data_IF_609590610486
#
_entry.id   IF_609590610486
#
_cell.length_a   1.000
_cell.length_b   1.000
_cell.length_c   1.000
_cell.angle_alpha   90.00
_cell.angle_beta   90.00
_cell.angle_gamma   90.00
#
_symmetry.space_group_name_H-M   'P 1'
#
loop_
_entity.id
_entity.type
_entity.pdbx_description
1 polymer ?
#
# COMPACT_ATOMS: atom_id res chain seq x y z
N UNK A 1 -10.10 32.76 6.17
CA UNK A 1 -11.44 32.80 6.21
C UNK A 1 -11.08 32.13 8.21
N UNK A 2 -11.33 31.22 8.54
CA UNK A 2 -10.56 30.56 9.87
C UNK A 2 -10.12 31.50 10.59
N UNK A 3 -8.55 32.23 10.46
CA UNK A 3 -8.25 33.27 11.00
C UNK A 3 -8.81 34.53 11.60
N UNK A 4 -10.00 34.89 10.47
CA UNK A 4 -10.81 35.86 10.92
C UNK A 4 -11.61 35.56 12.20
N UNK A 5 -12.45 34.15 11.56
CA UNK A 5 -13.44 33.93 12.28
C UNK A 5 -12.50 33.69 14.47
N UNK A 6 -11.52 33.31 13.94
CA UNK A 6 -10.87 32.93 15.45
C UNK A 6 -10.26 34.40 15.69
N UNK A 7 -10.22 35.40 15.46
CA UNK A 7 -9.83 36.52 15.75
C UNK A 7 -11.16 37.22 15.97
N UNK A 8 -12.66 36.73 15.41
CA UNK A 8 -13.95 37.23 16.32
C UNK A 8 -14.18 36.74 16.82
N UNK A 9 -13.63 36.00 17.68
CA UNK A 9 -14.19 34.76 18.90
C UNK A 9 -15.18 34.21 18.90
N UNK A 10 -15.50 33.80 17.06
CA UNK A 10 -16.67 33.06 17.64
C UNK A 10 -16.76 31.92 18.07
N UNK A 11 -17.97 31.86 18.26
CA UNK A 11 -18.44 30.40 19.51
C UNK A 11 -17.79 30.59 21.38
N UNK A 12 -16.90 31.24 21.27
CA UNK A 12 -17.05 31.75 22.58
C UNK A 12 -17.96 32.31 23.23
N UNK A 13 -17.71 31.79 24.62
CA UNK A 13 -18.91 32.09 26.01
C UNK A 13 -18.71 33.92 26.20
N UNK A 14 -20.21 34.16 26.93
CA UNK A 14 -19.61 35.70 26.74
C UNK A 14 -19.37 36.09 28.19
N UNK A 15 -18.92 36.96 28.28
CA UNK A 15 -17.85 37.19 30.20
C UNK A 15 -19.04 38.29 30.62
N UNK A 16 -19.07 38.32 32.04
CA UNK A 16 -20.32 38.64 33.03
C UNK A 16 -20.72 39.95 32.57
N UNK A 17 -19.25 40.31 31.55
CA UNK A 17 -20.11 42.46 31.16
C UNK A 17 -20.62 42.02 29.73
N UNK A 18 -20.96 41.29 29.44
CA UNK A 18 -21.63 41.22 27.84
C UNK A 18 -21.10 41.09 26.43
N UNK A 19 -19.74 41.24 26.63
CA UNK A 19 -18.59 41.55 25.41
C UNK A 19 -17.98 39.63 25.22
N UNK A 20 -18.02 39.74 24.22
CA UNK A 20 -16.90 38.08 23.80
C UNK A 20 -15.73 38.53 24.28
N UNK A 21 -15.26 37.52 24.65
CA UNK A 21 -13.95 36.80 25.63
C UNK A 21 -12.78 37.23 25.32
N UNK A 22 -12.71 37.55 24.15
CA UNK A 22 -11.69 37.97 23.09
C UNK A 22 -11.26 36.62 22.24
N UNK A 23 -10.09 36.99 21.52
CA UNK A 23 -9.67 36.15 20.14
C UNK A 23 -9.66 34.27 20.70
N UNK A 24 -9.43 33.62 20.16
CA UNK A 24 -9.31 32.47 19.98
C UNK A 24 -7.22 31.85 19.97
N UNK A 25 -6.89 31.79 20.77
CA UNK A 25 -5.64 31.48 21.23
C UNK A 25 -5.56 29.99 20.48
N UNK A 26 -4.30 29.59 20.26
CA UNK A 26 -3.95 28.17 19.70
C UNK A 26 -4.49 27.35 20.90
N UNK A 27 -3.84 27.77 22.21
CA UNK A 27 -4.06 27.10 23.52
C UNK A 27 -5.26 26.84 24.14
N UNK A 28 -6.50 28.30 23.77
CA UNK A 28 -7.30 27.83 24.31
C UNK A 28 -8.54 27.24 23.09
N UNK A 29 -8.27 27.20 22.19
CA UNK A 29 -9.10 26.46 21.27
C UNK A 29 -8.54 25.03 21.13
N UNK A 30 -7.56 24.64 21.56
CA UNK A 30 -7.22 23.07 21.30
C UNK A 30 -8.09 22.55 22.98
N UNK A 31 -7.86 23.26 24.05
CA UNK A 31 -8.65 22.99 25.59
C UNK A 31 -10.56 22.65 24.98
N UNK A 32 -10.44 23.92 24.02
CA UNK A 32 -12.06 23.94 24.28
C UNK A 32 -12.25 22.25 23.14
N UNK A 33 -11.33 22.10 22.25
CA UNK A 33 -12.24 20.87 20.93
C UNK A 33 -11.81 19.60 22.13
N UNK A 34 -10.81 19.77 22.90
CA UNK A 34 -10.55 18.50 23.58
C UNK A 34 -11.68 18.28 25.06
N UNK A 35 -12.44 19.49 25.03
CA UNK A 35 -13.30 19.04 26.15
C UNK A 35 -14.97 18.73 25.95
N UNK A 36 -14.57 18.66 24.58
CA UNK A 36 -15.76 17.67 24.16
C UNK A 36 -15.91 16.75 23.73
N UNK A 37 -16.91 16.11 24.68
CA UNK A 37 -17.12 14.57 25.18
C UNK A 37 -17.31 13.69 24.21
N UNK A 38 -17.49 13.82 23.36
CA UNK A 38 -17.41 12.93 21.70
C UNK A 38 -16.15 13.04 20.93
N UNK A 39 -15.27 13.28 21.37
CA UNK A 39 -13.61 13.83 21.43
C UNK A 39 -12.66 12.96 22.60
N UNK A 40 -12.72 12.03 22.46
CA UNK A 40 -12.00 10.89 23.06
C UNK A 40 -10.33 11.08 23.15
N UNK A 41 -9.79 11.58 21.99
CA UNK A 41 -8.73 11.87 21.86
C UNK A 41 -8.00 12.95 22.24
N UNK A 42 -8.84 13.74 22.31
CA UNK A 42 -8.66 15.43 22.19
C UNK A 42 -8.12 16.09 21.10
N UNK A 43 -7.51 17.47 20.55
CA UNK A 43 -6.95 17.54 19.74
C UNK A 43 -5.28 18.03 20.05
N UNK A 44 -4.01 17.72 19.50
CA UNK A 44 -2.92 18.17 19.91
C UNK A 44 -2.69 19.27 19.84
N UNK A 45 -2.29 20.53 20.50
CA UNK A 45 -1.75 22.01 20.79
C UNK A 45 -1.11 21.88 19.47
N UNK A 46 0.10 21.36 19.10
CA UNK A 46 1.11 21.24 17.74
C UNK A 46 0.54 21.85 16.49
N UNK A 47 -0.77 20.62 16.60
CA UNK A 47 -1.64 20.45 15.05
C UNK A 47 -2.75 22.01 15.12
N UNK A 48 -3.17 22.49 16.20
CA UNK A 48 -4.26 23.64 16.28
C UNK A 48 -2.82 25.00 16.24
N UNK A 49 -1.60 25.05 16.27
CA UNK A 49 -0.76 26.15 16.24
C UNK A 49 -0.68 26.38 14.42
N UNK A 50 -0.36 25.09 13.98
CA UNK A 50 -0.43 24.58 12.51
C UNK A 50 -1.60 25.48 11.97
N UNK A 51 -2.37 25.93 12.81
CA UNK A 51 -3.99 26.29 11.75
C UNK A 51 -3.36 27.68 11.64
N UNK A 52 -2.80 28.51 12.45
CA UNK A 52 -2.96 29.91 12.99
C UNK A 52 -1.35 30.53 12.30
N UNK A 53 -0.57 29.44 11.99
CA UNK A 53 0.45 29.70 10.69
C UNK A 53 0.10 29.92 9.72
N UNK A 54 0.67 30.94 8.74
CA UNK A 54 0.38 30.65 6.96
C UNK A 54 1.02 29.55 6.65
N UNK A 55 0.07 28.44 6.68
CA UNK A 55 0.21 26.75 6.11
C UNK A 55 -0.52 26.06 5.01
N UNK A 56 -0.37 25.89 3.82
CA UNK A 56 -0.77 25.15 2.95
C UNK A 56 -1.03 23.99 3.35
N UNK A 57 -1.61 23.63 4.63
CA UNK A 57 -1.74 21.98 4.84
C UNK A 57 -3.06 22.27 4.89
N UNK A 58 -3.86 23.27 5.66
CA UNK A 58 -5.09 23.49 6.04
C UNK A 58 -5.95 22.43 6.90
N UNK A 59 -6.90 22.61 7.27
CA UNK A 59 -8.22 21.94 8.73
C UNK A 59 -8.70 20.98 7.80
N UNK A 60 -7.93 19.53 8.46
CA UNK A 60 -8.58 18.26 8.42
C UNK A 60 -10.56 17.93 8.62
N UNK A 61 -11.27 17.61 7.65
CA UNK A 61 -12.62 17.07 7.67
C UNK A 61 -12.87 16.83 9.38
N UNK A 62 -12.44 15.77 10.26
CA UNK A 62 -12.43 15.67 11.40
C UNK A 62 -12.34 16.76 12.41
N UNK A 63 -11.52 17.80 11.82
CA UNK A 63 -10.83 19.23 13.02
C UNK A 63 -12.01 20.00 12.55
N UNK A 64 -13.02 19.75 11.24
CA UNK A 64 -13.47 21.02 10.54
C UNK A 64 -15.11 20.81 11.28
N UNK A 65 -15.27 19.27 11.50
CA UNK A 65 -16.19 18.84 12.77
C UNK A 65 -16.12 19.68 14.06
N UNK A 66 -15.13 19.19 14.40
CA UNK A 66 -15.29 19.88 15.60
C UNK A 66 -15.22 21.24 16.17
N UNK A 67 -14.34 21.95 15.04
CA UNK A 67 -14.08 23.63 15.01
C UNK A 67 -15.95 23.98 15.00
N UNK A 68 -16.60 23.15 13.91
CA UNK A 68 -18.18 23.52 13.67
C UNK A 68 -18.96 23.54 14.70
N UNK A 69 -18.85 22.52 15.80
CA UNK A 69 -19.12 22.28 17.09
C UNK A 69 -18.97 24.05 18.04
N UNK A 70 -17.39 23.96 18.27
CA UNK A 70 -17.01 24.93 18.93
C UNK A 70 -17.81 26.52 18.18
N UNK A 71 -17.76 26.71 17.13
CA UNK A 71 -18.61 27.68 16.45
C UNK A 71 -19.56 27.66 16.65
N UNK A 72 -20.55 26.75 16.61
CA UNK A 72 -22.02 26.57 16.79
C UNK A 72 -22.32 26.17 18.30
N UNK A 73 -21.63 26.67 19.55
CA UNK A 73 -21.94 26.65 20.79
C UNK A 73 -22.55 25.03 21.25
N UNK A 74 -22.22 24.33 20.50
CA UNK A 74 -22.90 22.94 20.31
C UNK A 74 -24.54 22.92 20.10
N UNK A 75 -25.03 23.55 19.46
CA UNK A 75 -26.65 23.63 18.64
C UNK A 75 -26.16 23.53 17.36
N UNK A 76 -27.29 22.32 17.51
CA UNK A 76 -27.26 21.44 16.36
C UNK A 76 -27.53 22.24 14.72
N UNK A 77 -27.92 22.76 15.41
CA UNK A 77 -28.22 24.18 13.38
C UNK A 77 -27.25 24.55 13.06
N UNK A 78 -26.72 25.79 14.35
CA UNK A 78 -25.38 26.37 13.74
C UNK A 78 -24.50 25.50 13.54
N UNK A 79 -23.86 24.43 14.34
CA UNK A 79 -23.36 23.37 13.87
C UNK A 79 -23.01 23.03 12.52
N UNK A 80 -24.31 22.58 11.75
CA UNK A 80 -24.31 22.15 10.82
C UNK A 80 -24.26 23.06 9.84
N UNK A 81 -24.51 24.38 10.05
CA UNK A 81 -24.53 25.70 9.25
C UNK A 81 -22.70 26.36 9.20
N UNK A 82 -22.14 26.15 10.01
CA UNK A 82 -20.67 26.04 10.58
C UNK A 82 -19.64 24.88 9.83
N UNK A 83 -20.27 23.63 9.37
CA UNK A 83 -19.59 22.74 9.08
C UNK A 83 -19.69 22.67 7.77
N UNK A 84 -20.74 22.89 7.01
CA UNK A 84 -21.32 23.52 5.20
C UNK A 84 -20.31 25.24 5.02
N UNK A 85 -19.70 25.79 5.97
CA UNK A 85 -19.42 26.94 5.81
C UNK A 85 -17.98 26.59 5.35
N UNK A 86 -17.05 25.70 6.25
CA UNK A 86 -15.96 25.63 6.91
C UNK A 86 -15.42 24.36 5.64
N UNK A 87 -16.25 23.60 5.45
CA UNK A 87 -15.90 22.45 4.80
C UNK A 87 -15.73 23.18 2.95
N UNK A 88 -17.06 24.11 2.92
CA UNK A 88 -16.50 24.71 1.70
C UNK A 88 -15.82 25.31 1.31
N UNK A 89 -14.98 26.39 2.65
CA UNK A 89 -13.65 26.71 2.30
C UNK A 89 -12.53 25.91 1.93
N UNK A 90 -12.43 24.94 2.80
CA UNK A 90 -11.60 23.99 2.69
C UNK A 90 -11.53 22.98 0.97
N UNK A 91 -12.34 23.30 0.82
CA UNK A 91 -12.68 22.70 -0.89
C UNK A 91 -12.58 23.65 -2.03
N UNK A 92 -12.38 24.99 -1.17
CA UNK A 92 -11.98 26.09 -2.26
C UNK A 92 -10.62 26.19 -2.18
N UNK A 93 -9.91 25.85 -1.11
CA UNK A 93 -8.27 25.78 -0.63
C UNK A 93 -7.53 24.27 -1.54
N UNK A 94 -8.51 23.35 -1.57
CA UNK A 94 -8.09 22.08 -2.17
C UNK A 94 -8.02 22.31 -3.98
N UNK A 95 -8.57 22.92 -4.55
CA UNK A 95 -9.24 23.21 -5.80
C UNK A 95 -8.06 24.56 -6.07
N UNK A 96 -7.80 25.67 -5.47
CA UNK A 96 -6.52 26.55 -5.84
C UNK A 96 -5.34 25.84 -5.89
N UNK A 97 -4.83 24.69 -4.71
CA UNK A 97 -4.06 23.80 -4.97
C UNK A 97 -3.60 22.74 -6.30
N UNK A 98 -4.80 22.76 -6.89
CA UNK A 98 -4.79 21.39 -7.86
C UNK A 98 -4.75 22.21 -8.68
N UNK A 99 -5.27 24.04 -8.85
CA UNK A 99 -4.72 24.70 -9.93
C UNK A 99 -3.07 25.18 -9.89
N UNK A 100 -2.44 25.35 -8.99
CA UNK A 100 -1.07 26.02 -8.57
C UNK A 100 -0.14 24.54 -8.97
N UNK A 101 -0.86 23.31 -8.22
CA UNK A 101 0.06 22.39 -9.58
C UNK A 101 -0.25 22.04 -10.63
N UNK A 102 -1.19 22.41 -11.04
CA UNK A 102 -0.77 22.78 -13.16
C UNK A 102 -0.39 23.97 -13.49
N UNK A 103 -0.27 24.62 -12.76
CA UNK A 103 0.17 25.51 -13.22
C UNK A 103 2.29 25.82 -13.18
N UNK A 104 2.64 24.88 -12.17
CA UNK A 104 3.90 24.18 -12.31
C UNK A 104 4.49 23.38 -13.63
N UNK A 105 3.43 22.50 -13.63
CA UNK A 105 3.53 21.69 -14.54
C UNK A 105 3.53 22.03 -16.16
N UNK A 106 3.32 23.28 -16.50
CA UNK A 106 3.52 23.65 -17.46
C UNK A 106 4.68 24.87 -17.98
N UNK A 107 5.80 24.93 -16.97
CA UNK A 107 6.84 25.55 -17.15
C UNK A 107 7.88 24.45 -18.25
N UNK A 108 8.52 24.83 -19.48
CA UNK A 108 9.01 24.12 -20.29
C UNK A 108 10.52 23.33 -19.62
N UNK A 109 10.62 22.47 -19.20
CA UNK A 109 11.92 22.00 -18.49
C UNK A 109 11.52 20.12 -18.03
N UNK A 110 11.55 19.39 -18.98
CA UNK A 110 11.65 18.03 -19.00
C UNK A 110 10.72 17.26 -18.72
N UNK A 111 9.73 15.97 -19.17
CA UNK A 111 8.69 15.66 -19.71
C UNK A 111 8.07 14.67 -18.43
N UNK A 112 7.24 14.86 -17.72
CA UNK A 112 5.31 13.96 -18.06
C UNK A 112 5.22 12.76 -17.02
N UNK A 113 4.77 13.19 -15.38
CA UNK A 113 3.78 11.91 -15.19
C UNK A 113 2.41 13.09 -15.02
N UNK A 114 1.40 12.76 -15.24
CA UNK A 114 0.11 13.05 -14.74
C UNK A 114 -0.25 12.37 -13.53
N UNK A 115 -1.03 12.86 -12.63
CA UNK A 115 -3.01 12.41 -12.53
C UNK A 115 -3.77 13.69 -12.43
N UNK A 116 -4.68 13.60 -13.60
CA UNK A 116 -6.10 14.52 -12.81
C UNK A 116 -7.05 13.08 -12.51
N UNK A 117 -8.41 13.62 -12.08
CA UNK A 117 -9.20 14.31 -11.17
C UNK A 117 -9.68 13.02 -10.20
N UNK A 118 -10.21 14.06 -9.10
CA UNK A 118 -11.33 13.26 -8.24
C UNK A 118 -12.27 14.74 -7.85
N UNK A 119 -13.06 15.31 -8.53
CA UNK A 119 -14.32 16.20 -8.09
C UNK A 119 -15.23 15.34 -7.52
N UNK A 120 -15.61 15.68 -5.94
CA UNK A 120 -16.72 14.82 -5.72
C UNK A 120 -18.01 15.77 -5.71
N UNK A 121 -18.92 15.28 -7.34
CA UNK A 121 -20.36 15.86 -7.32
C UNK A 121 -20.89 15.22 -6.05
N UNK A 122 -21.11 15.74 -5.04
CA UNK A 122 -22.28 15.47 -4.17
C UNK A 122 -23.26 16.48 -4.51
N UNK A 123 -24.49 15.73 -5.89
CA UNK A 123 -25.73 15.99 -6.10
C UNK A 123 -26.95 15.76 -5.17
N UNK A 124 -27.36 16.69 -3.90
CA UNK A 124 -28.61 16.13 -3.46
C UNK A 124 -29.95 16.11 -4.77
N UNK A 125 -30.94 15.01 -4.06
CA UNK A 125 -32.06 15.02 -4.74
C UNK A 125 -32.83 14.29 -3.43
N UNK A 126 -34.15 14.42 -3.36
CA UNK A 126 -34.95 14.79 -2.41
C UNK A 126 -35.36 13.51 -2.23
N UNK A 127 -35.94 12.81 -0.87
CA UNK A 127 -36.33 11.50 -0.26
C UNK A 127 -37.86 11.54 -0.83
N UNK A 128 -37.92 10.65 -1.06
CA UNK A 128 -39.63 10.09 -0.63
C UNK A 128 -40.03 8.68 -0.34
N UNK A 129 -40.42 9.08 0.73
CA UNK A 129 -40.65 8.14 1.64
C UNK A 129 -41.70 6.82 1.14
N UNK A 130 -41.29 5.88 1.18
CA UNK A 130 -42.06 4.45 1.45
C UNK A 130 -41.65 3.68 2.46
N UNK A 131 -42.59 3.19 3.27
CA UNK A 131 -41.54 1.57 3.89
C UNK A 131 -41.62 0.84 3.42
N UNK A 132 -41.23 -0.34 4.11
CA UNK A 132 -40.78 -2.10 3.71
C UNK A 132 -39.97 -2.37 2.75
N UNK A 133 -39.35 -2.10 2.85
CA UNK A 133 -37.69 -3.39 2.64
C UNK A 133 -36.32 -2.84 3.98
N UNK A 134 -36.14 -4.21 4.59
CA UNK A 134 -35.16 -4.77 5.68
C UNK A 134 -34.43 -3.94 5.31
N UNK A 135 -33.43 -3.20 5.69
CA UNK A 135 -31.75 -2.15 5.55
C UNK A 135 -30.96 -3.48 5.37
N UNK A 136 -29.97 -4.11 3.94
CA UNK A 136 -28.66 -4.82 4.11
C UNK A 136 -28.16 -3.68 3.97
N UNK A 137 -27.61 -3.97 5.02
CA UNK A 137 -26.60 -2.93 5.60
C UNK A 137 -25.50 -3.17 5.11
N UNK A 138 -25.24 -1.89 4.43
CA UNK A 138 -23.89 -1.01 4.16
C UNK A 138 -22.58 -1.74 3.67
N UNK A 139 -22.96 -2.16 2.64
CA UNK A 139 -21.74 -3.14 2.07
C UNK A 139 -21.03 -2.10 1.51
N UNK A 140 -19.54 -2.28 2.01
CA UNK A 140 -18.47 -1.84 1.32
C UNK A 140 -18.04 -0.13 1.75
N UNK A 141 -17.83 -0.37 3.16
CA UNK A 141 -16.84 0.95 3.88
C UNK A 141 -15.71 0.42 3.00
N UNK A 142 -15.20 1.39 2.31
CA UNK A 142 -13.83 1.11 1.43
C UNK A 142 -12.73 0.35 2.16
N UNK A 143 -12.61 -0.67 1.80
CA UNK A 143 -11.50 -1.64 2.58
C UNK A 143 -10.66 -1.23 1.96
N UNK A 144 -9.05 -1.30 2.80
CA UNK A 144 -7.64 -0.56 2.48
C UNK A 144 -7.60 -2.61 1.26
N UNK A 145 -8.06 -2.83 0.05
CA UNK A 145 -7.86 -3.49 -0.83
C UNK A 145 -6.43 -3.99 -1.23
N UNK A 146 -5.64 -4.48 0.21
CA UNK A 146 -4.12 -5.18 -0.14
C UNK A 146 -4.11 -5.67 -1.79
N UNK A 147 -5.16 -6.62 -2.49
CA UNK A 147 -5.97 -6.57 -4.15
C UNK A 147 -5.12 -5.03 -4.78
N UNK A 148 -5.58 -4.09 -4.72
CA UNK A 148 -5.33 -3.13 -5.65
C UNK A 148 -4.20 -2.56 -4.85
N UNK A 149 -3.82 -2.28 -4.38
CA UNK A 149 -1.97 -1.93 -4.00
C UNK A 149 -0.80 -3.12 -4.69
N UNK A 150 -1.47 -4.61 -4.13
CA UNK A 150 -0.63 -5.30 -4.94
C UNK A 150 -0.48 -4.76 -6.43
N UNK A 151 -1.72 -5.01 -7.14
CA UNK A 151 -1.57 -4.68 -8.48
C UNK A 151 -1.23 -3.82 -9.40
N UNK A 152 -1.43 -2.47 -8.39
CA UNK A 152 -0.79 -1.29 -8.69
C UNK A 152 1.44 -1.84 -8.66
N UNK A 153 1.69 -2.25 -7.57
CA UNK A 153 3.08 -2.28 -7.34
C UNK A 153 3.86 -3.26 -8.83
N UNK A 154 2.44 -4.17 -9.34
CA UNK A 154 2.95 -5.02 -10.54
C UNK A 154 2.76 -4.19 -12.05
N UNK A 155 1.94 -2.99 -11.78
CA UNK A 155 1.04 -2.16 -13.20
C UNK A 155 1.56 -1.14 -12.67
N UNK A 156 1.84 -0.60 -11.71
CA UNK A 156 2.26 0.84 -11.75
C UNK A 156 3.74 1.60 -12.45
N UNK A 157 4.11 2.17 -13.13
CA UNK A 157 5.45 2.37 -13.47
C UNK A 157 6.03 1.74 -14.60
N UNK A 158 7.33 1.49 -14.59
CA UNK A 158 8.50 0.67 -15.50
C UNK A 158 8.03 -0.43 -15.20
N UNK A 159 8.23 -1.36 -15.90
CA UNK A 159 8.03 -2.76 -16.18
C UNK A 159 9.12 -3.19 -15.53
N UNK A 160 10.52 -2.48 -14.95
CA UNK A 160 11.73 -3.04 -14.20
C UNK A 160 11.91 -2.08 -13.10
N UNK A 161 10.70 -1.41 -12.43
CA UNK A 161 10.81 -0.99 -11.08
C UNK A 161 11.23 -1.73 -9.72
N UNK A 162 9.63 -3.20 -9.93
CA UNK A 162 9.63 -3.50 -8.86
C UNK A 162 10.71 -4.86 -9.10
N UNK A 163 11.71 -5.23 -10.50
CA UNK A 163 12.44 -6.49 -10.12
C UNK A 163 13.78 -5.41 -9.67
N UNK A 164 14.25 -4.22 -9.85
CA UNK A 164 15.20 -3.84 -9.86
C UNK A 164 15.10 -3.39 -8.38
N UNK A 165 13.71 -2.97 -7.69
CA UNK A 165 13.68 -2.77 -6.05
C UNK A 165 13.81 -3.89 -5.31
N UNK A 166 13.98 -5.07 -5.51
CA UNK A 166 13.84 -6.75 -5.43
C UNK A 166 15.50 -6.87 -5.11
N UNK A 167 15.99 -6.59 -6.66
CA UNK A 167 17.45 -7.01 -6.96
C UNK A 167 18.55 -5.72 -5.70
N UNK A 168 17.83 -4.82 -5.78
CA UNK A 168 18.61 -3.93 -4.72
C UNK A 168 18.91 -4.13 -2.81
N UNK A 169 17.30 -4.35 -2.86
CA UNK A 169 17.06 -4.92 -1.46
C UNK A 169 17.99 -6.32 -1.05
N UNK A 170 18.27 -7.38 -2.21
CA UNK A 170 19.24 -8.43 -1.58
C UNK A 170 20.41 -8.33 -1.78
N UNK A 171 21.04 -7.46 -2.69
CA UNK A 171 22.28 -6.59 -2.92
C UNK A 171 22.60 -5.77 -1.66
N UNK A 172 21.71 -5.08 -1.18
CA UNK A 172 21.64 -4.11 0.41
C UNK A 172 22.00 -5.30 1.57
N UNK A 173 21.31 -6.15 1.25
CA UNK A 173 21.49 -7.30 2.52
C UNK A 173 22.59 -8.05 2.24
N UNK A 174 23.30 -8.74 1.07
CA UNK A 174 25.04 -8.47 0.74
C UNK A 174 25.52 -7.97 1.31
N UNK A 175 25.38 -6.54 1.31
CA UNK A 175 26.48 -5.96 1.59
C UNK A 175 26.92 -5.34 3.06
N UNK A 176 25.45 -5.32 3.75
CA UNK A 176 25.36 -5.50 4.97
C UNK A 176 25.43 -6.53 5.56
N UNK A 177 25.36 -7.62 5.18
CA UNK A 177 25.95 -8.74 5.62
C UNK A 177 27.82 -8.68 5.42
N UNK A 178 28.00 -8.32 4.71
CA UNK A 178 29.87 -8.10 4.36
C UNK A 178 29.94 -7.22 5.62
N UNK A 179 29.80 -5.82 5.66
CA UNK A 179 30.14 -5.14 6.77
C UNK A 179 29.76 -5.68 8.32
N UNK A 180 28.75 -6.83 8.32
CA UNK A 180 28.70 -7.12 9.64
C UNK A 180 29.19 -8.38 10.21
N UNK A 181 30.07 -8.84 8.66
CA UNK A 181 31.23 -10.16 8.65
C UNK A 181 30.60 -11.41 9.07
N UNK A 182 29.50 -11.52 8.39
CA UNK A 182 28.74 -13.32 8.26
C UNK A 182 28.72 -13.48 6.78
N UNK A 183 29.12 -12.50 6.14
CA UNK A 183 29.13 -13.17 4.54
C UNK A 183 29.97 -14.40 3.89
N UNK A 184 30.78 -14.82 4.94
CA UNK A 184 31.60 -15.96 4.13
C UNK A 184 32.42 -15.96 5.89
N UNK A 185 32.34 -17.71 6.59
CA UNK A 185 33.18 -17.98 7.88
C UNK A 185 33.10 -19.26 7.39
N UNK A 186 34.50 -19.83 7.78
CA UNK A 186 35.22 -21.25 7.33
C UNK A 186 35.01 -21.92 9.12
N UNK A 187 34.28 -22.89 9.23
CA UNK A 187 34.25 -23.43 10.30
C UNK A 187 34.82 -24.76 10.46
N UNK A 188 35.56 -25.11 11.21
CA UNK A 188 36.12 -26.63 11.39
C UNK A 188 35.48 -27.36 11.70
N UNK A 189 34.58 -28.45 11.50
CA UNK A 189 33.28 -29.13 12.11
C UNK A 189 34.28 -30.39 13.08
N UNK A 190 34.04 -30.72 14.05
CA UNK A 190 34.57 -32.10 14.71
C UNK A 190 35.40 -33.10 13.65
N UNK A 191 34.32 -33.09 12.26
CA UNK A 191 35.55 -34.18 11.27
C UNK A 191 37.02 -33.92 10.99
N UNK A 192 37.43 -32.81 10.99
CA UNK A 192 38.64 -31.91 10.60
C UNK A 192 38.18 -31.57 8.87
N UNK A 193 36.56 -31.37 8.77
CA UNK A 193 36.81 -30.92 7.24
C UNK A 193 36.36 -29.50 7.12
N UNK A 194 36.62 -28.51 7.14
CA UNK A 194 36.12 -27.17 6.70
C UNK A 194 34.80 -26.87 5.93
N UNK A 195 34.04 -25.99 6.78
CA UNK A 195 33.20 -25.75 6.04
C UNK A 195 32.79 -24.40 6.16
N UNK A 196 32.60 -24.01 4.55
CA UNK A 196 32.04 -22.55 4.26
C UNK A 196 30.66 -22.44 4.18
N UNK A 197 30.36 -21.14 5.53
CA UNK A 197 29.16 -20.97 5.92
C UNK A 197 29.09 -19.61 6.14
N UNK A 198 28.25 -19.31 5.34
CA UNK A 198 27.87 -17.86 5.38
C UNK A 198 26.42 -17.14 4.38
N UNK A 199 26.16 -16.07 4.52
CA UNK A 199 24.69 -15.89 3.61
C UNK A 199 24.96 -15.81 2.56
N UNK A 200 26.38 -15.43 2.02
CA UNK A 200 26.71 -15.72 0.44
C UNK A 200 26.70 -17.00 0.48
N UNK A 201 26.78 -18.09 0.71
CA UNK A 201 27.11 -19.43 0.52
C UNK A 201 25.41 -20.20 0.49
N UNK A 202 24.45 -19.14 1.13
CA UNK A 202 23.03 -19.65 1.28
C UNK A 202 22.19 -19.63 -0.03
N UNK A 203 22.12 -20.53 -0.78
CA UNK A 203 21.34 -20.70 -2.38
C UNK A 203 20.68 -19.84 -2.40
N UNK A 204 19.49 -19.92 -1.48
CA UNK A 204 18.05 -19.30 -1.63
C UNK A 204 18.78 -17.40 -1.28
N UNK A 205 19.65 -16.95 -1.09
CA UNK A 205 20.12 -15.54 -1.11
C UNK A 205 20.37 -15.30 -1.96
N UNK A 206 21.09 -15.92 -2.85
CA UNK A 206 22.46 -15.80 -3.86
C UNK A 206 21.58 -16.04 -5.59
N UNK A 207 20.69 -17.27 -5.11
CA UNK A 207 20.02 -17.56 -6.82
C UNK A 207 18.56 -17.25 -6.60
N UNK A 208 17.73 -17.92 -5.73
CA UNK A 208 16.43 -16.91 -5.31
C UNK A 208 16.21 -15.37 -5.19
N UNK A 209 16.73 -15.07 -4.37
CA UNK A 209 16.41 -13.51 -4.07
C UNK A 209 17.14 -12.93 -4.85
N UNK A 210 18.01 -13.09 -5.31
CA UNK A 210 19.18 -12.08 -6.36
C UNK A 210 18.85 -12.45 -7.58
N UNK A 211 18.28 -13.44 -8.23
CA UNK A 211 18.24 -13.84 -9.68
C UNK A 211 16.57 -14.30 -9.76
N UNK A 212 16.47 -15.38 -9.44
CA UNK A 212 15.14 -16.09 -9.79
C UNK A 212 13.90 -14.97 -9.68
N UNK A 213 13.76 -14.55 -8.66
CA UNK A 213 12.72 -13.69 -7.88
C UNK A 213 12.74 -11.94 -9.07
N UNK A 214 13.90 -11.29 -8.76
CA UNK A 214 13.60 -10.63 -9.56
C UNK A 214 13.00 -10.91 -11.38
N UNK A 215 13.74 -11.82 -12.03
CA UNK A 215 13.94 -12.41 -12.90
C UNK A 215 11.84 -12.92 -13.30
N UNK A 216 11.63 -13.49 -12.07
CA UNK A 216 10.03 -13.92 -12.36
C UNK A 216 9.28 -12.75 -11.93
N UNK A 217 9.63 -11.55 -11.34
CA UNK A 217 8.66 -10.26 -10.83
C UNK A 217 8.70 -9.87 -12.60
N UNK A 218 10.12 -9.58 -13.39
CA UNK A 218 9.76 -8.82 -14.43
C UNK A 218 9.05 -9.71 -15.68
N UNK A 219 8.36 -11.17 -15.43
CA UNK A 219 8.15 -11.41 -16.40
C UNK A 219 6.25 -11.58 -16.13
N UNK A 220 6.43 -11.47 -14.61
CA UNK A 220 4.93 -11.46 -14.60
C UNK A 220 4.18 -9.78 -14.99
N UNK A 221 5.36 -8.72 -14.25
CA UNK A 221 5.31 -7.46 -14.74
C UNK A 221 5.17 -7.10 -16.05
N UNK A 222 5.82 -7.37 -16.91
CA UNK A 222 5.91 -7.63 -18.78
C UNK A 222 3.98 -8.41 -19.14
N UNK A 223 3.71 -9.43 -18.77
CA UNK A 223 2.51 -9.94 -18.84
C UNK A 223 1.29 -9.25 -18.98
N UNK A 224 1.32 -8.65 -17.31
CA UNK A 224 0.34 -8.27 -16.58
C UNK A 224 0.29 -6.51 -17.53
N UNK A 225 1.19 -6.21 -18.14
CA UNK A 225 1.21 -4.54 -18.71
C UNK A 225 0.81 -5.05 -20.21
N UNK A 226 1.13 -6.33 -20.90
CA UNK A 226 0.60 -6.50 -21.99
C UNK A 226 -0.59 -7.37 -21.81
N UNK A 227 -1.37 -7.92 -20.85
CA UNK A 227 -2.27 -7.79 -21.11
C UNK A 227 -3.75 -6.84 -20.44
N UNK A 228 -3.03 -6.38 -19.21
CA UNK A 228 -4.36 -4.93 -19.32
C UNK A 228 -3.76 -3.80 -20.27
N UNK A 229 -2.65 -3.98 -21.44
CA UNK A 229 -2.75 -2.65 -22.21
C UNK A 229 -3.39 -3.11 -23.64
N UNK A 230 -2.85 -4.11 -24.14
CA UNK A 230 -3.37 -4.60 -25.75
C UNK A 230 -4.16 -6.23 -25.38
N UNK A 231 -3.65 -6.94 -24.56
CA UNK A 231 -4.43 -8.11 -24.52
C UNK A 231 -5.91 -8.01 -24.46
N UNK A 232 -6.26 -7.06 -23.28
CA UNK A 232 -7.59 -7.55 -22.89
C UNK A 232 -8.45 -6.22 -23.87
N UNK A 233 -8.13 -5.26 -24.76
CA UNK A 233 -8.62 -4.08 -25.76
C UNK A 233 -8.65 -5.10 -27.08
N UNK A 234 -7.24 -5.75 -27.66
CA UNK A 234 -7.67 -6.26 -28.92
C UNK A 234 -9.11 -7.52 -28.51
N UNK A 235 -9.29 -8.66 -27.66
CA UNK A 235 -10.33 -9.32 -27.48
C UNK A 235 -11.25 -8.95 -27.14
N UNK A 236 -11.59 -7.30 -26.78
CA UNK A 236 -12.54 -7.16 -26.41
C UNK A 236 -13.20 -5.88 -27.36
N UNK A 237 -12.61 -5.59 -28.80
CA UNK A 237 -13.06 -5.14 -29.92
C UNK A 237 -13.16 -5.90 -30.78
N UNK A 238 -13.86 -6.91 -30.60
CA UNK A 238 -14.64 -7.71 -31.27
C UNK A 238 -15.92 -8.29 -30.18
N UNK A 239 -16.29 -8.12 -28.76
CA UNK A 239 -17.32 -7.70 -28.41
C UNK A 239 -17.68 -6.07 -27.95
N UNK A 240 -18.65 -6.06 -28.46
CA UNK A 240 -19.06 -4.34 -29.03
C UNK A 240 -19.81 -4.18 -27.19
N UNK A 241 -18.95 -4.11 -26.40
CA UNK A 241 -19.42 -3.70 -25.02
C UNK A 241 -18.53 -2.78 -24.45
N UNK A 242 -18.64 -1.60 -23.76
CA UNK A 242 -17.82 -0.39 -23.06
C UNK A 242 -17.76 -0.36 -22.43
N UNK A 243 -17.13 -1.71 -21.00
CA UNK A 243 -16.40 -1.62 -20.15
C UNK A 243 -15.08 -2.30 -20.01
N UNK A 244 -14.28 -1.31 -20.35
CA UNK A 244 -12.51 -1.96 -20.23
C UNK A 244 -12.44 -1.91 -19.19
N UNK A 245 -12.32 -0.86 -17.99
CA UNK A 245 -11.36 -1.12 -17.38
C UNK A 245 -11.89 -1.34 -15.33
N UNK A 246 -12.90 -1.38 -15.29
CA UNK A 246 -13.82 -1.45 -13.99
C UNK A 246 -13.79 -2.77 -13.79
N UNK A 247 -13.69 -3.71 -15.01
CA UNK A 247 -14.25 -5.47 -14.76
C UNK A 247 -12.81 -5.98 -14.56
N UNK A 248 -11.50 -5.49 -14.66
CA UNK A 248 -10.14 -6.01 -14.59
C UNK A 248 -10.02 -5.24 -12.67
N UNK A 249 -10.46 -4.28 -12.78
CA UNK A 249 -10.50 -4.04 -10.94
C UNK A 249 -11.05 -4.50 -10.07
N UNK A 250 -12.33 -5.12 -10.43
CA UNK A 250 -13.40 -5.71 -10.17
C UNK A 250 -12.81 -7.08 -9.92
N UNK A 251 -12.78 -7.63 -10.85
CA UNK A 251 -11.74 -9.40 -10.87
C UNK A 251 -10.81 -9.18 -9.68
N UNK A 252 -9.87 -8.25 -9.62
CA UNK A 252 -8.56 -8.64 -9.03
C UNK A 252 -9.57 -8.20 -7.19
N UNK A 253 -10.19 -7.47 -7.54
CA UNK A 253 -10.80 -7.30 -6.13
C UNK A 253 -11.40 -8.17 -5.42
N UNK A 254 -12.44 -9.15 -6.70
CA UNK A 254 -12.88 -10.42 -6.32
C UNK A 254 -11.90 -11.33 -5.60
N UNK A 255 -10.59 -11.48 -5.81
CA UNK A 255 -9.54 -12.06 -5.11
C UNK A 255 -9.09 -11.58 -4.01
N UNK A 256 -9.70 -10.20 -3.15
CA UNK A 256 -8.88 -9.52 -1.94
C UNK A 256 -8.56 -10.47 -0.54
N UNK A 257 -9.35 -11.62 -0.54
CA UNK A 257 -9.12 -12.91 0.47
C UNK A 257 -8.06 -13.10 0.34
N UNK A 258 -7.65 -14.02 -0.92
CA UNK A 258 -6.27 -14.54 -0.83
C UNK A 258 -4.99 -13.80 -1.03
N UNK A 259 -5.55 -12.23 -1.21
CA UNK A 259 -4.12 -11.26 -1.01
C UNK A 259 -4.19 -11.07 0.17
N UNK A 260 -5.18 -10.96 1.34
CA UNK A 260 -5.06 -10.98 2.63
C UNK A 260 -4.64 -11.99 3.36
N UNK A 261 -5.35 -13.14 3.21
CA UNK A 261 -4.18 -14.67 3.53
C UNK A 261 -3.24 -14.83 3.06
N UNK A 262 -2.68 -14.85 2.14
CA UNK A 262 -1.35 -14.94 1.79
C UNK A 262 -0.16 -13.69 2.42
N UNK A 263 -1.08 -12.30 2.41
CA UNK A 263 -0.43 -11.70 3.34
C UNK A 263 -0.02 -11.76 4.90
N UNK A 264 -1.01 -12.11 5.35
CA UNK A 264 -0.82 -13.16 6.93
C UNK A 264 0.08 -13.71 6.96
N UNK A 265 -0.14 -14.79 6.14
CA UNK A 265 1.02 -16.50 5.90
C UNK A 265 2.50 -16.12 6.13
N UNK A 266 2.25 -14.42 5.16
CA UNK A 266 4.01 -14.90 4.52
C UNK A 266 4.49 -13.42 5.77
N UNK A 267 3.50 -12.62 6.60
CA UNK A 267 4.18 -11.71 7.38
C UNK A 267 4.44 -12.60 8.88
N UNK A 268 3.30 -13.02 9.44
CA UNK A 268 3.18 -13.83 10.59
C UNK A 268 4.04 -15.30 10.40
N UNK A 269 3.80 -15.84 9.88
CA UNK A 269 4.35 -17.47 9.80
C UNK A 269 5.75 -17.74 9.47
N UNK A 270 6.07 -16.73 8.44
CA UNK A 270 7.39 -17.06 7.09
C UNK A 270 7.99 -15.94 7.85
N UNK A 271 7.87 -15.07 8.32
CA UNK A 271 8.38 -13.57 9.15
C UNK A 271 8.87 -14.28 10.27
N UNK A 272 7.67 -13.55 10.98
CA UNK A 272 7.76 -13.48 12.55
C UNK A 272 7.86 -14.37 13.37
N UNK A 273 7.51 -16.13 13.52
CA UNK A 273 7.37 -17.35 13.93
C UNK A 273 8.80 -17.77 13.45
N UNK A 274 9.15 -17.76 12.22
CA UNK A 274 9.87 -18.30 11.60
C UNK A 274 11.19 -17.60 12.45
N UNK A 275 11.30 -16.65 12.19
CA UNK A 275 12.31 -16.01 12.88
C UNK A 275 12.60 -15.78 14.02
N UNK A 276 11.75 -15.64 14.75
CA UNK A 276 11.56 -15.80 16.06
C UNK A 276 12.40 -17.16 16.70
N UNK A 277 11.66 -18.61 16.19
CA UNK A 277 11.80 -19.80 16.20
C UNK A 277 13.56 -20.44 15.85
N UNK A 278 13.69 -19.73 14.93
CA UNK A 278 15.28 -20.17 13.80
C UNK A 278 16.22 -19.23 14.05
N UNK A 279 16.12 -18.23 14.89
CA UNK A 279 17.24 -17.02 14.83
C UNK A 279 17.16 -16.48 16.18
N UNK A 280 15.75 -15.90 16.83
CA UNK A 280 16.02 -15.19 17.95
C UNK A 280 16.19 -16.40 19.30
N UNK A 281 15.06 -16.87 19.08
CA UNK A 281 15.90 -17.81 20.42
C UNK A 281 16.98 -18.80 20.76
N UNK A 282 17.14 -19.07 19.37
CA UNK A 282 18.70 -19.57 19.86
C UNK A 282 19.94 -18.61 20.23
N UNK A 283 19.94 -17.20 19.37
CA UNK A 283 20.84 -16.04 19.86
C UNK A 283 20.47 -15.76 21.25
N UNK A 284 19.22 -15.89 22.14
CA UNK A 284 19.02 -15.69 23.57
C UNK A 284 19.54 -16.37 24.03
N UNK A 285 19.01 -17.85 23.71
CA UNK A 285 19.66 -18.92 24.47
C UNK A 285 20.73 -19.08 24.73
N UNK A 286 21.48 -19.22 23.79
CA UNK A 286 22.80 -19.82 23.12
C UNK A 286 23.52 -21.09 23.09
N UNK A 287 22.22 -21.76 22.37
CA UNK A 287 22.31 -22.78 21.89
C UNK A 287 21.44 -23.45 21.05
N UNK A 288 21.57 -24.44 19.97
CA UNK A 288 20.16 -24.66 18.89
C UNK A 288 21.23 -26.25 18.84
N UNK A 289 20.06 -27.20 18.50
CA UNK A 289 20.39 -28.48 17.79
C UNK A 289 20.27 -28.59 16.81
N UNK A 290 20.04 -27.13 15.73
CA UNK A 290 19.98 -27.29 14.15
C UNK A 290 21.63 -26.44 14.02
N UNK A 291 22.01 -27.15 12.51
CA UNK A 291 23.15 -27.00 12.17
C UNK A 291 23.51 -25.90 11.90
N UNK A 292 24.50 -25.51 12.20
CA UNK A 292 24.96 -23.88 12.41
C UNK A 292 25.05 -23.43 10.76
N UNK A 293 24.12 -22.31 11.13
CA UNK A 293 23.58 -21.50 10.12
C UNK A 293 24.25 -20.40 10.35
N UNK A 294 24.33 -19.49 9.20
CA UNK A 294 24.54 -17.61 8.52
C UNK A 294 23.94 -16.61 10.14
N UNK A 295 22.74 -17.40 10.26
CA UNK A 295 22.12 -16.35 11.36
C UNK A 295 22.31 -16.86 13.09
N UNK A 296 22.90 -17.78 13.15
CA UNK A 296 23.63 -18.96 14.30
C UNK A 296 25.13 -18.37 14.50
N UNK A 297 25.75 -17.89 13.46
CA UNK A 297 27.11 -17.80 13.60
C UNK A 297 27.47 -17.27 14.34
N UNK A 298 26.88 -16.04 14.88
CA UNK A 298 27.00 -15.00 16.21
C UNK A 298 27.48 -15.68 17.66
N UNK A 299 26.83 -17.11 17.42
CA UNK A 299 27.35 -17.84 18.77
C UNK A 299 28.57 -18.76 18.83
N UNK A 300 28.55 -18.89 17.61
CA UNK A 300 30.13 -19.91 17.37
C UNK A 300 31.01 -19.00 17.26
N UNK A 301 31.07 -17.77 16.98
CA UNK A 301 31.86 -16.78 16.16
C UNK A 301 31.86 -15.62 17.35
N UNK A 302 31.68 -14.87 18.57
CA UNK A 302 30.99 -13.77 19.49
C UNK A 302 32.12 -13.11 18.84
N UNK A 303 33.27 -12.67 18.79
CA UNK A 303 34.70 -12.20 18.37
C UNK A 303 34.50 -11.61 17.07
N UNK A 304 33.77 -11.68 16.34
CA UNK A 304 33.21 -11.85 14.70
C UNK A 304 32.29 -10.44 14.77
N UNK A 305 31.17 -10.73 15.36
CA UNK A 305 29.68 -10.21 15.36
C UNK A 305 29.15 -10.39 16.66
N UNK A 306 28.82 -9.30 17.41
CA UNK A 306 27.76 -9.49 18.90
C UNK A 306 26.50 -10.19 18.52
N UNK A 307 25.54 -10.62 19.56
CA UNK A 307 24.41 -11.06 19.63
C UNK A 307 23.61 -10.28 19.21
N UNK A 308 23.31 -9.04 19.66
CA UNK A 308 22.41 -8.17 19.15
C UNK A 308 22.72 -7.18 17.71
N UNK A 309 23.73 -7.22 17.32
CA UNK A 309 23.55 -7.37 15.69
C UNK A 309 23.30 -8.08 14.93
N UNK A 310 23.62 -9.73 15.27
CA UNK A 310 23.15 -10.72 14.49
C UNK A 310 21.63 -10.43 14.62
N UNK A 311 20.86 -10.30 15.88
CA UNK A 311 19.13 -10.17 15.95
C UNK A 311 18.99 -9.26 14.31
N UNK A 312 19.48 -7.41 14.98
CA UNK A 312 18.87 -6.87 14.38
C UNK A 312 19.02 -7.50 12.73
N UNK A 313 20.33 -7.58 12.34
CA UNK A 313 20.55 -8.59 11.10
C UNK A 313 19.68 -9.62 10.23
N UNK A 314 19.44 -10.70 11.02
CA UNK A 314 18.73 -11.85 10.92
C UNK A 314 16.69 -11.40 10.84
N UNK A 315 16.13 -10.06 11.54
CA UNK A 315 15.39 -9.56 11.50
C UNK A 315 14.97 -8.82 10.38
N UNK A 316 16.15 -7.89 9.58
CA UNK A 316 15.69 -7.61 8.61
C UNK A 316 15.58 -8.37 7.30
N UNK A 317 16.63 -9.75 7.43
CA UNK A 317 16.58 -10.34 6.57
C UNK A 317 15.10 -11.54 6.08
N UNK A 318 14.78 -11.69 7.20
CA UNK A 318 13.22 -12.44 7.31
C UNK A 318 12.17 -11.12 7.05
N UNK A 319 12.27 -10.40 7.50
CA UNK A 319 11.51 -9.15 7.11
C UNK A 319 11.55 -9.09 5.49
N UNK A 320 12.76 -8.87 4.75
CA UNK A 320 12.50 -8.79 3.62
C UNK A 320 12.42 -10.51 2.90
N UNK A 321 12.65 -10.97 3.01
CA UNK A 321 12.35 -12.39 2.86
C UNK A 321 10.54 -12.90 2.70
N UNK A 322 9.98 -12.36 4.02
CA UNK A 322 8.11 -12.21 3.94
C UNK A 322 7.91 -11.69 3.20
N UNK A 323 8.22 -10.35 2.70
CA UNK A 323 8.05 -9.07 2.11
C UNK A 323 8.36 -9.82 0.49
N UNK A 324 9.39 -10.49 0.24
CA UNK A 324 9.73 -11.34 -1.11
C UNK A 324 8.33 -12.38 -1.42
N UNK A 325 8.10 -12.98 -0.43
CA UNK A 325 6.98 -14.30 -0.61
C UNK A 325 5.37 -13.67 -0.83
N UNK A 326 5.14 -12.46 -0.19
CA UNK A 326 4.28 -12.10 -0.56
C UNK A 326 4.08 -11.76 -1.51
N UNK A 327 5.16 -10.72 -2.34
CA UNK A 327 5.23 -10.35 -3.59
C UNK A 327 5.22 -11.43 -5.04
N UNK A 328 5.77 -12.50 -4.66
CA UNK A 328 5.93 -13.93 -5.25
C UNK A 328 4.56 -14.24 -5.28
N UNK A 329 3.92 -15.05 -4.29
CA UNK A 329 2.48 -15.16 -4.23
C UNK A 329 1.22 -13.88 -5.20
N UNK A 330 1.44 -12.82 -4.38
CA UNK A 330 0.74 -12.04 -5.34
C UNK A 330 0.77 -11.55 -6.96
N UNK A 331 1.99 -12.24 -6.76
CA UNK A 331 2.28 -12.25 -8.61
C UNK A 331 1.63 -13.51 -9.18
N UNK A 332 1.33 -14.74 -8.42
CA UNK A 332 0.98 -16.38 -8.98
C UNK A 332 -0.44 -16.08 -8.86
N UNK A 333 -1.40 -15.17 -7.97
CA UNK A 333 -2.66 -14.68 -7.72
C UNK A 333 -3.19 -13.64 -9.16
N UNK A 334 -1.96 -12.85 -9.36
CA UNK A 334 -2.44 -12.14 -10.73
C UNK A 334 -2.41 -12.97 -12.06
N UNK A 335 -1.50 -13.90 -12.08
CA UNK A 335 -1.51 -14.67 -12.99
C UNK A 335 -2.67 -15.29 -13.04
N UNK A 336 -3.13 -16.11 -11.94
CA UNK A 336 -3.99 -16.67 -11.72
C UNK A 336 -5.51 -15.99 -12.36
N UNK A 337 -5.63 -14.84 -12.01
CA UNK A 337 -6.45 -13.78 -11.90
C UNK A 337 -6.72 -13.98 -13.73
N UNK A 338 -5.69 -13.29 -14.47
CA UNK A 338 -5.54 -13.28 -15.56
C UNK A 338 -5.68 -14.54 -16.78
N UNK A 339 -5.57 -15.80 -15.93
CA UNK A 339 -5.95 -17.01 -16.67
C UNK A 339 -7.47 -17.07 -16.63
N UNK A 340 -7.92 -16.21 -15.40
CA UNK A 340 -9.36 -16.68 -15.37
C UNK A 340 -10.22 -15.11 -16.03
N UNK A 341 -9.75 -14.30 -16.62
CA UNK A 341 -10.13 -13.53 -17.32
C UNK A 341 -10.31 -13.78 -18.65
N UNK A 342 -9.11 -14.38 -19.34
CA UNK A 342 -8.76 -14.86 -20.59
C UNK A 342 -9.99 -16.16 -20.64
N UNK A 343 -9.89 -17.06 -19.66
CA UNK A 343 -11.47 -18.13 -19.78
C UNK A 343 -12.21 -17.50 -20.14
N UNK A 344 -12.85 -16.44 -19.34
CA UNK A 344 -14.28 -15.57 -19.16
C UNK A 344 -14.40 -15.20 -20.49
N UNK A 345 -13.67 -14.05 -21.05
CA UNK A 345 -13.50 -13.69 -22.25
C UNK A 345 -13.57 -14.52 -23.57
N UNK A 346 -12.71 -15.26 -23.38
CA UNK A 346 -13.19 -16.69 -24.99
C UNK A 346 -14.40 -17.67 -24.63
N UNK A 347 -14.86 -17.87 -23.52
CA UNK A 347 -16.53 -18.43 -23.26
C UNK A 347 -17.49 -17.53 -24.16
N UNK A 348 -17.31 -16.07 -23.61
CA UNK A 348 -17.98 -15.42 -24.04
C UNK A 348 -18.02 -14.83 -25.50
N UNK A 349 -16.99 -14.34 -26.28
CA UNK A 349 -16.35 -14.99 -27.78
C UNK A 349 -16.95 -15.97 -28.04
N UNK A 350 -16.82 -17.09 -27.88
CA UNK A 350 -17.08 -18.28 -28.37
C UNK A 350 -19.00 -18.51 -28.52
N UNK A 351 -19.56 -17.91 -27.90
CA UNK A 351 -21.11 -17.92 -27.83
C UNK A 351 -21.69 -16.61 -28.52
N UNK A 352 -20.66 -15.48 -28.44
CA UNK A 352 -20.96 -13.89 -29.01
C UNK A 352 -20.88 -14.43 -30.97
N UNK A 353 -19.84 -15.46 -31.80
CA UNK A 353 -19.26 -15.62 -32.73
C UNK A 353 -18.51 -16.73 -33.37
N UNK A 354 -19.46 -17.28 -33.69
CA UNK A 354 -18.79 -18.47 -34.87
C UNK A 354 -18.85 -17.84 -35.96
N UNK A 355 -17.54 -17.35 -36.50
CA UNK A 355 -16.98 -16.92 -37.36
C UNK A 355 -16.41 -15.89 -37.57
N UNK A 356 -15.08 -15.52 -37.93
CA UNK A 356 -14.35 -14.41 -38.37
C UNK A 356 -12.72 -13.81 -37.66
N UNK A 357 -12.05 -14.98 -36.87
CA UNK A 357 -10.98 -14.58 -36.59
C UNK A 357 -10.42 -14.81 -35.84
N UNK A 358 -9.43 -16.42 -35.86
CA UNK A 358 -9.39 -17.29 -35.16
C UNK A 358 -8.12 -16.88 -34.67
N UNK A 359 -7.11 -16.49 -35.85
CA UNK A 359 -5.48 -16.21 -35.84
C UNK A 359 -4.77 -15.30 -34.93
N UNK A 360 -5.64 -14.34 -34.80
CA UNK A 360 -4.96 -13.00 -33.60
C UNK A 360 -5.15 -13.93 -32.61
N UNK A 361 -6.30 -13.89 -31.94
CA UNK A 361 -6.65 -14.56 -30.58
C UNK A 361 -5.60 -15.77 -30.48
N UNK A 362 -5.35 -16.89 -31.41
CA UNK A 362 -4.42 -17.90 -30.74
C UNK A 362 -3.20 -17.71 -30.86
N UNK A 363 -2.46 -16.53 -31.67
CA UNK A 363 -1.60 -16.08 -31.59
C UNK A 363 -0.92 -15.15 -29.73
N UNK A 364 -2.19 -14.03 -29.43
CA UNK A 364 -2.54 -13.61 -28.43
C UNK A 364 -2.39 -15.12 -26.86
N UNK A 365 -3.05 -15.93 -27.31
CA UNK A 365 -3.16 -16.89 -26.28
C UNK A 365 -1.71 -17.69 -26.13
N UNK A 366 -1.20 -17.74 -27.44
CA UNK A 366 0.12 -18.64 -27.57
C UNK A 366 1.27 -17.66 -26.43
N UNK A 367 1.10 -16.24 -26.54
CA UNK A 367 2.19 -15.69 -26.27
C UNK A 367 1.75 -15.55 -24.62
N UNK A 368 0.48 -15.40 -24.13
CA UNK A 368 -0.10 -15.65 -22.87
C UNK A 368 0.35 -16.58 -22.13
N UNK A 369 0.64 -17.94 -22.78
CA UNK A 369 0.47 -19.10 -22.63
C UNK A 369 2.13 -19.54 -22.78
N UNK A 370 2.92 -19.06 -23.38
CA UNK A 370 4.57 -18.78 -23.30
C UNK A 370 4.74 -18.04 -22.17
N UNK A 371 4.34 -17.37 -21.85
CA UNK A 371 4.89 -16.21 -20.62
C UNK A 371 4.43 -16.87 -19.52
N UNK A 372 3.22 -17.23 -19.19
CA UNK A 372 2.48 -17.88 -17.66
C UNK A 372 3.77 -19.44 -17.43
N UNK A 373 4.09 -20.25 -18.71
CA UNK A 373 5.02 -21.16 -19.02
C UNK A 373 6.62 -20.73 -18.13
N UNK A 374 6.95 -19.89 -18.48
CA UNK A 374 7.94 -19.40 -17.84
C UNK A 374 8.05 -18.57 -17.01
N UNK A 375 6.96 -18.30 -16.22
CA UNK A 375 6.75 -17.76 -14.85
C UNK A 375 6.59 -18.70 -13.85
N UNK A 376 5.80 -20.28 -14.49
CA UNK A 376 5.91 -21.31 -13.76
C UNK A 376 7.23 -22.11 -13.57
N UNK A 377 7.82 -22.16 -14.63
CA UNK A 377 9.54 -22.58 -14.75
C UNK A 377 10.50 -21.82 -13.96
N UNK A 378 10.08 -20.51 -13.46
CA UNK A 378 11.16 -19.94 -12.43
C UNK A 378 10.50 -19.95 -11.45
N UNK A 379 9.16 -20.06 -11.25
CA UNK A 379 8.56 -20.34 -9.90
C UNK A 379 8.72 -21.87 -8.94
N UNK A 380 8.91 -22.50 -10.29
CA UNK A 380 9.24 -24.14 -9.61
C UNK A 380 10.84 -24.16 -8.78
N UNK A 381 11.81 -23.76 -9.73
CA UNK A 381 13.14 -23.73 -9.77
C UNK A 381 13.54 -22.78 -8.21
#
# INVERSE_FOLDING_TARGET
>A
MFKKLAAAGAGRALGEDGFPAGPWTPELLAAAISQIDSNRSGVDLRTVQLWFQENDRGISATNIRWLARVFGCDDPEATAAWQVVLSAAQARLQAKRREVKKADSLAPGTPDVPPDPTVDHEQWSPVKFTPDAEPEADRKKQRFSLARKSETLFSGGSPLNLPASVFAGASALGFLSYIVGIHSAVYLRADNIAKEVGFLWAPNWTLLFMVLLPLFFALVTELLAFWTSEGRMKLWTWSDTTTSDDDWARNVEGSSFSFCAVFLICVLFAGVFQWIGVCLIPLLEGGADYATSWGTLAIVRPEVISVPVSIAFTALAYLYMCLCFYLFFAGLILLHTMIHDLRKIDLEAKILQQVGSQGEVHELCLRLMRGIFRCTILAGC
#
